data_IF_691547774243
#
_entry.id   IF_691547774243
#
_cell.length_a   1.000
_cell.length_b   1.000
_cell.length_c   1.000
_cell.angle_alpha   90.00
_cell.angle_beta   90.00
_cell.angle_gamma   90.00
#
_symmetry.space_group_name_H-M   'P 1'
#
loop_
_entity.id
_entity.type
_entity.pdbx_description
1 polymer ?
#
# COMPACT_ATOMS: atom_id res chain seq x y z
N UNK A 1 21.93 -26.49 16.77
CA UNK A 1 22.11 -25.85 17.98
C UNK A 1 20.57 -26.36 19.18
N UNK A 2 21.09 -27.34 20.23
CA UNK A 2 20.23 -27.58 21.05
C UNK A 2 19.26 -26.81 21.64
N UNK A 3 17.99 -27.20 22.10
CA UNK A 3 16.96 -25.98 22.32
C UNK A 3 17.62 -25.04 23.68
N UNK A 4 16.85 -24.17 23.89
CA UNK A 4 17.37 -23.12 25.16
C UNK A 4 16.85 -23.83 26.14
N UNK A 5 17.24 -23.56 27.29
CA UNK A 5 16.61 -24.10 28.05
C UNK A 5 15.07 -23.81 28.93
N UNK A 6 14.26 -24.91 29.81
CA UNK A 6 12.93 -23.86 29.44
C UNK A 6 12.54 -22.93 30.41
N UNK A 7 12.14 -21.73 29.84
CA UNK A 7 12.32 -20.79 30.28
C UNK A 7 13.07 -19.26 29.82
N UNK A 8 13.91 -20.03 28.96
CA UNK A 8 14.86 -19.27 28.58
C UNK A 8 14.31 -18.39 27.30
N UNK A 9 14.48 -17.02 26.70
CA UNK A 9 13.66 -16.26 25.67
C UNK A 9 14.00 -17.08 24.40
N UNK A 10 13.20 -17.41 24.05
CA UNK A 10 13.02 -18.37 22.35
C UNK A 10 13.87 -17.88 21.16
N UNK A 11 14.24 -16.56 21.47
CA UNK A 11 15.36 -16.02 20.50
C UNK A 11 15.09 -14.93 19.90
N UNK A 12 13.67 -14.96 19.87
CA UNK A 12 12.89 -13.56 18.40
C UNK A 12 12.06 -12.53 19.67
N UNK A 13 12.81 -11.36 18.62
CA UNK A 13 11.92 -9.81 19.07
C UNK A 13 12.10 -9.10 17.69
N UNK A 14 11.58 -8.36 17.95
CA UNK A 14 10.52 -7.72 16.78
C UNK A 14 11.99 -6.32 16.74
N UNK A 15 12.09 -5.81 15.84
CA UNK A 15 13.00 -4.43 15.78
C UNK A 15 12.78 -3.50 16.70
N UNK A 16 11.39 -3.40 16.77
CA UNK A 16 11.07 -2.32 17.75
C UNK A 16 9.76 -2.49 18.72
N UNK A 17 10.63 -3.47 19.68
CA UNK A 17 9.73 -4.16 20.90
C UNK A 17 8.77 -3.42 21.68
N UNK A 18 9.00 -2.14 21.78
CA UNK A 18 8.25 -1.01 22.80
C UNK A 18 7.44 -0.28 21.96
N UNK A 19 7.08 -0.42 20.43
CA UNK A 19 6.52 0.39 19.29
C UNK A 19 4.84 -0.15 19.63
N UNK A 20 3.61 0.51 19.66
CA UNK A 20 2.55 0.25 19.59
C UNK A 20 2.05 0.12 18.49
N UNK A 21 1.64 -1.14 18.32
CA UNK A 21 0.77 -1.49 16.84
C UNK A 21 -0.55 -1.73 16.68
N UNK A 22 -1.29 -1.10 15.58
CA UNK A 22 -2.36 -1.09 15.45
C UNK A 22 -2.72 -1.75 14.07
N UNK A 23 -3.78 -3.01 14.25
CA UNK A 23 -4.13 -3.66 12.88
C UNK A 23 -4.98 -3.22 11.96
N UNK A 24 -4.92 -2.85 10.49
CA UNK A 24 -5.90 -2.68 9.60
C UNK A 24 -5.96 -3.42 8.89
N UNK A 25 -6.92 -4.56 8.43
CA UNK A 25 -6.89 -5.57 8.01
C UNK A 25 -7.35 -5.00 6.68
N UNK A 26 -6.26 -4.55 5.23
CA UNK A 26 -6.61 -4.12 4.30
C UNK A 26 -7.01 -4.88 3.19
N UNK A 27 -6.19 -6.31 3.30
CA UNK A 27 -6.50 -7.10 1.91
C UNK A 27 -6.37 -8.96 2.72
N UNK A 28 -6.70 -9.76 2.33
CA UNK A 28 -7.40 -11.06 2.58
C UNK A 28 -7.33 -12.04 1.35
N UNK A 29 -6.48 -13.30 1.35
CA UNK A 29 -6.83 -14.11 0.15
C UNK A 29 -8.12 -15.00 0.48
N UNK A 30 -8.62 -15.08 1.51
CA UNK A 30 -9.73 -15.92 2.78
C UNK A 30 -10.70 -15.31 2.02
N UNK A 31 -11.33 -14.01 2.00
CA UNK A 31 -12.06 -13.38 1.61
C UNK A 31 -12.40 -12.99 -0.16
N UNK A 32 -13.41 -12.90 -0.30
CA UNK A 32 -13.85 -12.37 -1.48
C UNK A 32 -15.33 -11.76 -1.58
N UNK A 33 -15.96 -11.19 -2.26
CA UNK A 33 -16.78 -10.17 -2.71
C UNK A 33 -18.36 -11.04 -2.79
N UNK A 34 -19.43 -10.87 -2.15
CA UNK A 34 -20.51 -12.01 -1.72
C UNK A 34 -21.06 -11.92 -2.97
N UNK A 35 -21.07 -10.71 -3.65
CA UNK A 35 -21.40 -10.17 -4.91
C UNK A 35 -20.85 -9.49 -6.33
N UNK A 36 -20.27 -10.16 -7.08
CA UNK A 36 -19.20 -9.80 -7.71
C UNK A 36 -20.17 -9.02 -9.09
N UNK A 37 -19.31 -8.08 -9.25
CA UNK A 37 -19.75 -6.86 -10.62
C UNK A 37 -19.62 -7.90 -11.87
N UNK A 38 -19.84 -7.54 -13.20
CA UNK A 38 -19.99 -7.66 -14.44
C UNK A 38 -18.31 -7.26 -14.69
N UNK A 39 -17.13 -8.27 -14.87
CA UNK A 39 -15.88 -8.45 -15.27
C UNK A 39 -15.26 -8.33 -13.87
N UNK A 40 -15.87 -8.58 -13.03
CA UNK A 40 -15.24 -9.41 -11.83
C UNK A 40 -15.20 -11.04 -11.94
N UNK A 41 -15.61 -11.94 -12.63
CA UNK A 41 -15.61 -13.25 -13.43
C UNK A 41 -14.54 -13.98 -13.93
N UNK A 42 -13.03 -13.19 -14.42
CA UNK A 42 -11.96 -13.71 -14.79
C UNK A 42 -11.21 -14.06 -14.21
N UNK A 43 -11.08 -13.31 -12.72
CA UNK A 43 -10.26 -13.49 -12.00
C UNK A 43 -11.25 -13.37 -10.51
N UNK A 44 -11.05 -14.24 -9.73
CA UNK A 44 -12.02 -14.20 -8.46
C UNK A 44 -11.11 -13.08 -7.27
N UNK A 45 -11.45 -11.72 -7.32
CA UNK A 45 -11.18 -10.46 -6.95
C UNK A 45 -11.20 -10.88 -5.07
N UNK A 46 -9.52 -10.75 -4.84
CA UNK A 46 -9.64 -10.75 -3.38
C UNK A 46 -9.59 -9.84 -3.06
N UNK A 47 -10.20 -9.88 -1.69
CA UNK A 47 -10.45 -8.42 -0.26
C UNK A 47 -9.27 -7.88 -0.51
N UNK A 48 -9.63 -6.02 -0.71
CA UNK A 48 -8.48 -5.30 -0.86
C UNK A 48 -8.87 -4.69 -2.42
N UNK A 49 -8.74 -3.45 -2.42
CA UNK A 49 -8.39 -2.51 -3.95
C UNK A 49 -7.45 -1.69 -3.99
N UNK A 50 -6.91 -0.72 -4.43
CA UNK A 50 -6.27 0.78 -4.37
C UNK A 50 -7.17 1.83 -3.93
N UNK A 51 -8.43 1.52 -3.89
CA UNK A 51 -8.96 2.48 -3.04
C UNK A 51 -9.30 2.32 -1.84
N UNK A 52 -9.68 0.77 -1.48
CA UNK A 52 -10.10 0.68 0.28
C UNK A 52 -8.10 0.86 0.96
N UNK A 53 -7.30 -0.03 0.18
CA UNK A 53 -5.59 0.98 0.25
C UNK A 53 -5.76 2.14 0.27
N UNK A 54 -5.85 3.12 -0.38
CA UNK A 54 -6.39 4.94 0.36
C UNK A 54 -6.75 4.99 1.42
N UNK A 55 -8.22 4.53 1.93
CA UNK A 55 -8.85 4.64 2.59
C UNK A 55 -8.21 4.33 3.86
N UNK A 56 -7.53 3.25 4.25
CA UNK A 56 -6.58 2.61 5.23
C UNK A 56 -5.49 3.28 5.98
N UNK A 57 -4.74 3.76 4.46
CA UNK A 57 -3.40 5.15 4.85
C UNK A 57 -4.20 6.10 5.72
N UNK A 58 -5.07 6.66 4.80
CA UNK A 58 -5.92 8.30 5.39
C UNK A 58 -6.00 7.89 7.10
N UNK A 59 -7.28 6.06 7.48
CA UNK A 59 -7.19 6.00 8.73
C UNK A 59 -6.76 5.82 9.82
N UNK A 60 -5.54 4.98 8.92
CA UNK A 60 -4.09 5.15 9.97
C UNK A 60 -3.38 6.55 10.43
N UNK A 61 -2.96 7.54 9.32
CA UNK A 61 -3.58 8.59 9.99
C UNK A 61 -3.46 9.41 10.68
N UNK A 62 -4.75 9.38 10.71
CA UNK A 62 -5.84 10.14 11.48
C UNK A 62 -5.77 9.50 12.86
N UNK A 63 -5.35 8.06 13.05
CA UNK A 63 -5.20 7.25 14.62
C UNK A 63 -3.71 7.64 15.01
N UNK A 64 -3.09 8.68 14.15
CA UNK A 64 -2.09 8.94 14.63
C UNK A 64 -0.84 8.50 14.75
N UNK A 65 -0.93 7.29 13.77
CA UNK A 65 0.17 6.11 13.16
C UNK A 65 1.43 6.79 12.82
N UNK A 66 2.46 6.85 13.56
CA UNK A 66 4.19 7.43 13.40
C UNK A 66 4.83 6.76 12.37
N UNK A 67 3.95 5.69 11.67
CA UNK A 67 5.05 4.69 11.00
C UNK A 67 3.62 3.94 10.21
N UNK A 68 3.42 4.19 9.00
CA UNK A 68 2.59 3.27 8.44
C UNK A 68 3.52 1.80 7.42
N UNK A 69 3.50 0.79 8.04
CA UNK A 69 3.41 -0.53 7.06
C UNK A 69 2.60 -0.77 6.18
N UNK A 70 2.68 -0.98 4.98
CA UNK A 70 2.16 -1.49 3.98
C UNK A 70 2.82 -2.64 3.26
N UNK A 71 2.31 -4.08 3.57
CA UNK A 71 2.82 -4.71 3.05
C UNK A 71 2.07 -5.66 1.55
N UNK A 72 1.30 -5.29 1.32
CA UNK A 72 0.50 -5.60 0.14
C UNK A 72 1.01 -4.51 -0.85
N UNK A 73 1.16 -5.23 -1.80
CA UNK A 73 1.31 -4.66 -3.33
C UNK A 73 0.18 -5.15 -4.30
N UNK A 74 -0.17 -3.77 -5.05
CA UNK A 74 -1.06 -4.03 -6.26
C UNK A 74 -0.29 -3.90 -7.58
N UNK A 75 0.20 -4.63 -8.31
CA UNK A 75 0.74 -4.71 -9.49
C UNK A 75 -0.12 -4.29 -10.77
N UNK A 76 0.54 -3.20 -11.60
CA UNK A 76 -0.66 -2.85 -12.35
C UNK A 76 0.32 -2.65 -13.55
N UNK A 77 -0.07 -3.26 -14.80
CA UNK A 77 0.18 -2.68 -16.15
C UNK A 77 1.02 -1.64 -16.53
N UNK A 78 2.36 -1.09 -17.02
CA UNK A 78 2.86 0.04 -17.09
C UNK A 78 1.83 0.52 -18.51
N UNK A 79 1.20 -0.08 -19.20
CA UNK A 79 0.33 -0.03 -20.68
C UNK A 79 -1.04 -0.08 -20.23
N UNK A 80 -1.84 -0.20 -19.27
CA UNK A 80 -2.83 0.20 -18.82
C UNK A 80 -3.22 0.34 -17.34
N UNK A 81 -2.57 2.08 -16.83
CA UNK A 81 -2.79 2.58 -15.62
C UNK A 81 -3.95 2.51 -15.35
N UNK A 82 -4.26 1.84 -13.65
CA UNK A 82 -5.43 2.01 -13.11
C UNK A 82 -5.48 3.85 -12.55
N UNK A 83 -6.64 4.52 -12.16
CA UNK A 83 -6.75 5.74 -11.89
C UNK A 83 -6.60 5.81 -10.22
N UNK A 84 -5.14 6.52 -9.69
CA UNK A 84 -4.36 5.95 -8.60
C UNK A 84 -4.69 7.13 -7.84
N UNK A 85 -5.37 8.42 -8.57
CA UNK A 85 -5.55 9.78 -7.79
C UNK A 85 -5.54 9.61 -6.20
N UNK A 86 -6.80 8.72 -5.98
CA UNK A 86 -7.17 8.51 -4.65
C UNK A 86 -6.13 8.19 -3.27
N UNK A 87 -4.98 7.32 -4.07
CA UNK A 87 -4.53 6.62 -3.48
C UNK A 87 -3.24 7.59 -3.35
N UNK A 88 -2.59 8.14 -4.60
CA UNK A 88 -1.59 9.41 -4.53
C UNK A 88 -2.44 10.53 -3.10
N UNK A 89 -3.46 10.63 -3.17
CA UNK A 89 -3.95 12.00 -2.09
C UNK A 89 -3.72 11.24 -0.79
N UNK A 90 -3.73 10.12 -0.51
CA UNK A 90 -4.09 9.16 0.84
C UNK A 90 -2.33 9.15 1.36
N UNK A 91 -1.50 8.74 0.29
CA UNK A 91 0.29 9.17 0.62
C UNK A 91 0.55 10.46 1.19
N UNK A 92 0.41 11.37 0.01
CA UNK A 92 0.62 12.87 0.27
C UNK A 92 -0.10 13.39 1.60
N UNK A 93 -1.26 12.90 2.02
CA UNK A 93 -2.10 13.36 3.18
C UNK A 93 -1.40 12.63 4.34
N UNK A 94 -1.18 11.22 4.28
CA UNK A 94 -0.59 10.58 5.54
C UNK A 94 1.06 10.79 5.68
N UNK A 95 2.12 11.50 4.69
CA UNK A 95 3.32 11.77 4.54
C UNK A 95 3.82 13.19 5.31
N UNK A 96 2.83 14.39 4.73
CA UNK A 96 2.73 15.72 4.05
C UNK A 96 1.80 16.44 5.75
N UNK A 97 0.72 15.73 6.13
CA UNK A 97 -0.32 16.59 7.01
C UNK A 97 -0.60 16.14 8.38
N UNK A 98 0.24 14.72 7.95
CA UNK A 98 0.27 13.85 9.22
C UNK A 98 1.39 13.30 9.71
N UNK A 99 2.32 14.15 8.65
CA UNK A 99 3.92 13.66 9.16
C UNK A 99 4.39 12.43 9.57
N UNK A 100 3.72 10.82 8.77
CA UNK A 100 4.00 9.48 8.82
C UNK A 100 4.58 8.76 7.78
N UNK A 101 5.85 8.23 8.41
CA UNK A 101 6.65 7.46 7.41
C UNK A 101 6.15 6.47 7.00
N UNK A 102 5.62 6.46 5.17
CA UNK A 102 4.94 5.51 4.81
C UNK A 102 6.36 4.04 4.29
N UNK A 103 5.72 3.13 4.48
CA UNK A 103 6.82 1.74 4.24
C UNK A 103 6.12 1.07 3.57
N UNK A 104 6.43 0.65 2.13
CA UNK A 104 5.79 -0.15 1.43
C UNK A 104 6.94 -1.33 0.77
N UNK A 105 6.11 -2.56 0.80
CA UNK A 105 7.12 -3.75 0.11
C UNK A 105 7.22 -3.00 -1.51
N UNK A 106 7.87 -3.38 -1.96
CA UNK A 106 8.65 -3.58 -3.26
C UNK A 106 7.72 -4.74 -4.36
N UNK A 107 7.39 -5.77 -3.80
CA UNK A 107 6.58 -6.42 -4.87
C UNK A 107 7.28 -7.97 -5.08
N UNK A 108 6.63 -8.88 -5.13
CA UNK A 108 7.13 -10.34 -5.39
C UNK A 108 6.71 -10.34 -7.06
N UNK A 109 7.56 -10.80 -7.62
CA UNK A 109 7.82 -11.40 -8.83
C UNK A 109 6.68 -12.66 -8.87
N UNK A 110 5.69 -12.81 -9.36
CA UNK A 110 4.65 -13.54 -9.60
C UNK A 110 3.57 -14.00 -8.67
N UNK A 111 3.71 -12.96 -8.20
CA UNK A 111 2.53 -12.61 -7.57
C UNK A 111 1.59 -12.03 -8.69
N UNK A 112 0.14 -12.40 -8.67
CA UNK A 112 -1.14 -11.47 -9.00
C UNK A 112 -0.73 -10.08 -9.93
N UNK A 113 -0.12 -10.18 -10.86
CA UNK A 113 -0.06 -9.64 -12.37
C UNK A 113 1.29 -8.81 -12.41
N UNK A 114 2.23 -9.17 -11.25
CA UNK A 114 3.80 -8.88 -10.55
C UNK A 114 4.58 -9.37 -11.42
N UNK A 115 5.03 -9.05 -12.88
CA UNK A 115 6.17 -9.24 -13.90
C UNK A 115 7.15 -8.58 -13.51
N UNK A 116 8.50 -9.20 -13.78
CA UNK A 116 9.65 -8.39 -13.67
C UNK A 116 9.95 -7.09 -14.56
N UNK A 117 10.11 -6.22 -14.01
CA UNK A 117 10.78 -5.31 -14.39
C UNK A 117 12.35 -5.56 -15.18
N UNK A 118 12.99 -4.72 -16.22
CA UNK A 118 14.63 -4.91 -16.32
C UNK A 118 15.28 -4.07 -15.42
N UNK A 119 16.13 -4.41 -15.12
CA UNK A 119 16.71 -4.01 -13.80
C UNK A 119 17.48 -2.51 -14.13
N UNK A 120 18.04 -2.09 -15.52
CA UNK A 120 18.17 -0.88 -15.73
C UNK A 120 18.21 -0.79 -17.31
N UNK A 121 18.74 0.10 -17.76
CA UNK A 121 19.71 0.34 -19.01
C UNK A 121 21.05 1.33 -19.20
N UNK A 122 22.17 0.75 -19.40
CA UNK A 122 23.04 1.43 -18.71
C UNK A 122 23.63 2.61 -20.65
N UNK A 123 22.53 2.42 -21.46
CA UNK A 123 22.88 3.05 -22.38
C UNK A 123 22.35 4.75 -22.03
N UNK A 124 21.30 5.14 -21.74
CA UNK A 124 20.47 6.01 -21.60
C UNK A 124 20.89 6.67 -20.25
N UNK A 125 21.76 7.32 -19.49
CA UNK A 125 22.05 8.01 -18.78
C UNK A 125 20.69 9.64 -18.39
N UNK A 126 20.40 9.60 -19.43
CA UNK A 126 19.40 10.68 -18.83
C UNK A 126 18.12 10.29 -17.85
N UNK A 127 17.84 8.90 -18.61
CA UNK A 127 16.97 8.17 -17.28
C UNK A 127 17.68 6.82 -16.35
N UNK A 128 18.66 7.84 -15.24
CA UNK A 128 19.38 6.23 -14.81
C UNK A 128 19.16 5.42 -13.98
N UNK A 129 17.10 5.43 -13.28
CA UNK A 129 16.59 4.87 -13.21
C UNK A 129 15.65 3.79 -13.74
N UNK A 130 15.54 3.84 -15.02
CA UNK A 130 14.64 3.42 -16.32
C UNK A 130 13.26 3.24 -16.07
N UNK A 131 12.63 4.88 -15.73
CA UNK A 131 11.58 4.96 -15.65
C UNK A 131 10.83 4.42 -16.98
N UNK A 132 10.94 4.52 -18.35
CA UNK A 132 10.76 4.64 -19.42
C UNK A 132 10.71 2.99 -19.59
N UNK A 133 11.53 2.18 -19.34
CA UNK A 133 11.08 0.77 -19.57
C UNK A 133 10.50 0.07 -18.54
N UNK A 134 9.99 0.93 -17.52
CA UNK A 134 8.94 -0.09 -16.58
C UNK A 134 7.38 -0.87 -17.33
N UNK A 135 7.45 -1.95 -17.08
CA UNK A 135 6.48 -2.78 -17.34
C UNK A 135 5.27 -2.89 -16.46
N UNK A 136 5.69 -3.18 -15.36
CA UNK A 136 4.45 -3.67 -14.14
C UNK A 136 5.06 -2.25 -12.43
N UNK A 137 4.16 -1.56 -12.71
CA UNK A 137 4.05 -0.69 -11.55
C UNK A 137 3.31 -1.40 -10.58
N UNK A 138 4.02 -0.87 -9.18
CA UNK A 138 4.06 -1.48 -7.76
C UNK A 138 3.28 -0.25 -7.07
N UNK A 139 2.48 -0.40 -7.10
CA UNK A 139 1.51 0.96 -6.10
C UNK A 139 1.52 -0.04 -4.53
N UNK A 140 1.35 0.63 -3.43
CA UNK A 140 2.02 2.40 -3.40
C UNK A 140 3.53 2.20 -4.34
N UNK A 141 4.48 1.69 -3.90
CA UNK A 141 5.46 1.77 -4.49
C UNK A 141 6.11 2.75 -4.77
N UNK A 142 5.63 3.04 -6.24
CA UNK A 142 5.72 4.20 -7.23
C UNK A 142 5.43 5.47 -7.03
N UNK A 143 4.89 5.94 -5.37
CA UNK A 143 5.06 6.73 -4.96
C UNK A 143 6.22 7.26 -4.42
N UNK A 144 7.33 7.43 -4.80
CA UNK A 144 8.47 7.38 -4.26
C UNK A 144 8.84 8.55 -3.66
N UNK A 145 8.52 9.62 -4.03
CA UNK A 145 8.55 10.89 -3.33
C UNK A 145 8.44 10.44 -1.53
N UNK A 146 7.09 10.16 -1.12
CA UNK A 146 6.50 10.05 -0.26
C UNK A 146 6.05 8.68 0.54
N UNK A 147 7.00 7.07 -0.52
CA UNK A 147 6.88 6.23 0.21
C UNK A 147 8.35 5.43 0.13
N UNK A 148 8.77 5.12 1.16
CA UNK A 148 10.00 4.09 1.29
C UNK A 148 9.43 2.82 0.79
N UNK A 149 9.70 2.59 -0.21
CA UNK A 149 9.77 1.14 -0.68
C UNK A 149 10.96 0.16 -1.02
N UNK A 150 10.66 -0.85 -0.60
CA UNK A 150 12.09 -1.78 0.21
C UNK A 150 11.68 -3.42 -0.36
N UNK A 151 12.76 -3.71 -1.15
CA UNK A 151 13.20 -4.36 -1.94
C UNK A 151 13.85 -5.84 -0.80
N UNK A 152 13.69 -6.83 -1.01
CA UNK A 152 13.96 -8.18 -0.24
C UNK A 152 15.26 -8.76 -0.74
N UNK A 153 16.31 -8.88 0.61
CA UNK A 153 17.43 -9.57 0.32
C UNK A 153 17.83 -10.64 0.71
N UNK A 154 18.59 -11.51 0.43
CA UNK A 154 18.69 -13.17 1.20
C UNK A 154 19.57 -12.60 2.56
N UNK A 155 20.02 -14.10 3.35
CA UNK A 155 20.90 -14.13 4.29
C UNK A 155 22.57 -13.06 3.58
N UNK A 156 23.24 -12.92 2.62
CA UNK A 156 24.41 -12.42 2.87
C UNK A 156 24.16 -10.77 2.09
N UNK A 157 22.80 -10.39 2.17
CA UNK A 157 22.57 -9.55 1.45
C UNK A 157 22.52 -8.85 -0.25
N UNK A 158 22.70 -10.03 -0.83
CA UNK A 158 22.00 -10.09 -2.23
C UNK A 158 20.77 -9.93 -2.24
N UNK A 159 20.28 -9.23 -3.69
CA UNK A 159 18.66 -9.08 -4.09
C UNK A 159 18.04 -10.66 -4.03
N UNK A 160 17.03 -10.66 -3.74
CA UNK A 160 16.60 -12.14 -4.33
C UNK A 160 15.69 -11.93 -5.58
N UNK A 161 15.72 -13.02 -6.95
CA UNK A 161 15.11 -12.63 -7.95
C UNK A 161 13.50 -12.11 -7.82
N UNK A 162 13.11 -12.92 -6.97
CA UNK A 162 11.54 -12.70 -6.94
C UNK A 162 11.01 -11.09 -6.20
N UNK A 163 11.84 -10.25 -5.58
CA UNK A 163 11.88 -8.70 -5.34
C UNK A 163 10.94 -7.71 -6.47
N UNK A 164 10.52 -7.63 -6.83
CA UNK A 164 9.96 -6.55 -8.15
C UNK A 164 10.88 -5.76 -8.27
N UNK A 165 12.12 -5.40 -8.72
CA UNK A 165 12.64 -4.21 -9.35
C UNK A 165 11.51 -3.15 -10.02
N UNK A 166 12.02 -2.00 -9.23
CA UNK A 166 12.13 -0.53 -10.58
C UNK A 166 12.08 0.73 -9.83
N UNK A 167 12.11 1.99 -10.18
CA UNK A 167 12.89 2.56 -10.07
C UNK A 167 12.69 3.54 -9.04
N UNK A 168 11.25 2.61 -8.70
CA UNK A 168 10.95 3.77 -6.90
C UNK A 168 11.15 2.56 -5.77
N UNK A 169 12.23 1.55 -6.09
CA UNK A 169 12.82 0.72 -4.96
C UNK A 169 13.85 1.92 -4.23
N UNK A 170 13.70 1.93 -3.03
CA UNK A 170 14.72 2.59 -2.23
C UNK A 170 15.67 2.59 -1.03
N UNK A 171 15.36 1.21 -0.62
CA UNK A 171 15.74 0.29 0.11
C UNK A 171 15.28 -0.96 0.36
N UNK A 172 16.34 -1.69 0.90
CA UNK A 172 16.15 -3.37 1.12
C UNK A 172 16.53 -3.78 2.77
N UNK A 173 15.96 -5.27 2.81
CA UNK A 173 16.22 -5.73 4.12
C UNK A 173 15.99 -7.33 3.62
N UNK A 174 16.33 -8.12 4.87
CA UNK A 174 15.67 -9.66 4.93
C UNK A 174 14.47 -9.45 4.05
N UNK A 175 14.19 -10.31 3.56
CA UNK A 175 13.05 -11.08 2.82
C UNK A 175 12.75 -12.84 2.64
N UNK A 176 13.59 -13.33 3.29
CA UNK A 176 13.83 -15.10 3.13
C UNK A 176 14.54 -15.24 4.93
N UNK A 177 14.12 -16.47 5.07
CA UNK A 177 14.32 -17.10 6.71
C UNK A 177 14.00 -16.20 7.51
N UNK A 178 12.81 -15.45 7.45
CA UNK A 178 12.27 -15.02 8.15
C UNK A 178 11.82 -15.73 9.54
N UNK A 179 11.80 -14.91 10.25
CA UNK A 179 10.86 -15.77 12.17
C UNK A 179 10.09 -14.43 12.40
N UNK A 180 8.71 -14.88 12.69
CA UNK A 180 7.74 -14.69 13.39
C UNK A 180 7.14 -15.13 14.85
N UNK A 181 6.07 -14.20 15.20
CA UNK A 181 5.38 -15.15 16.04
C UNK A 181 3.99 -15.80 15.72
N UNK A 182 3.44 -16.83 16.05
CA UNK A 182 2.48 -17.62 15.60
C UNK A 182 0.99 -16.98 15.84
N UNK A 183 0.19 -16.16 15.16
CA UNK A 183 -1.17 -16.08 15.85
C UNK A 183 -2.21 -16.90 16.63
N UNK A 184 -1.48 -17.94 16.84
CA UNK A 184 -2.54 -18.90 17.24
C UNK A 184 -1.69 -19.18 18.96
N UNK A 185 0.01 -19.67 18.90
CA UNK A 185 0.36 -19.90 19.92
C UNK A 185 1.17 -18.89 20.54
N UNK A 186 1.84 -18.00 20.03
CA UNK A 186 2.32 -16.56 20.17
C UNK A 186 3.89 -16.63 20.12
N UNK A 187 4.41 -18.29 19.57
CA UNK A 187 5.99 -18.76 19.81
C UNK A 187 6.06 -18.68 18.40
N UNK A 188 7.20 -18.62 18.09
CA UNK A 188 8.55 -18.56 17.21
C UNK A 188 7.67 -19.53 16.26
N UNK A 189 7.47 -18.86 15.07
CA UNK A 189 7.36 -19.38 13.28
C UNK A 189 8.27 -19.28 12.27
N UNK A 190 8.94 -20.05 11.47
CA UNK A 190 9.29 -19.38 10.35
C UNK A 190 9.00 -19.82 8.96
N UNK A 191 7.88 -20.96 8.85
CA UNK A 191 6.91 -20.85 7.87
C UNK A 191 5.58 -21.39 8.20
N UNK A 192 5.08 -21.59 6.67
CA UNK A 192 3.47 -21.79 6.57
C UNK A 192 3.50 -23.56 6.98
N UNK A 193 2.36 -23.96 7.46
CA UNK A 193 1.91 -25.47 6.80
C UNK A 193 1.73 -25.83 5.72
N UNK A 194 2.05 -26.79 4.97
CA UNK A 194 1.71 -27.07 3.59
C UNK A 194 0.29 -27.52 3.01
N UNK A 195 0.31 -26.74 2.01
CA UNK A 195 -1.04 -26.63 1.68
C UNK A 195 -2.08 -27.97 1.59
N UNK A 196 -0.63 -29.24 0.96
CA UNK A 196 -1.32 -30.36 0.77
C UNK A 196 -1.31 -31.46 1.46
N UNK A 197 -0.97 -32.49 1.97
CA UNK A 197 -0.05 -33.61 2.46
C UNK A 197 0.75 -34.30 1.83
N UNK A 198 1.91 -33.95 2.29
CA UNK A 198 2.79 -34.73 1.68
C UNK A 198 3.95 -33.42 1.46
N UNK A 199 3.50 -32.30 1.24
CA UNK A 199 4.69 -30.94 1.10
C UNK A 199 5.67 -30.70 2.47
N UNK A 200 6.23 -30.04 2.00
CA UNK A 200 6.79 -29.08 2.90
C UNK A 200 6.14 -28.24 3.69
N UNK A 201 6.38 -28.02 4.48
CA UNK A 201 6.36 -26.25 4.99
C UNK A 201 7.53 -25.18 4.00
N UNK A 202 6.36 -24.17 4.42
CA UNK A 202 6.83 -23.21 2.90
C UNK A 202 7.46 -22.30 4.25
N UNK A 203 8.72 -21.95 3.99
CA UNK A 203 9.41 -20.83 4.40
C UNK A 203 8.81 -19.54 3.86
N UNK A 204 8.70 -18.58 5.39
CA UNK A 204 8.45 -16.92 4.66
C UNK A 204 9.25 -16.43 4.25
N UNK A 205 8.82 -16.40 2.77
CA UNK A 205 9.31 -15.01 2.23
C UNK A 205 8.96 -14.15 1.85
N UNK A 206 9.23 -12.52 1.07
CA UNK A 206 8.51 -11.45 0.43
C UNK A 206 9.02 -10.79 0.79
N UNK A 207 8.75 -9.29 -0.03
CA UNK A 207 9.18 -7.77 0.21
C UNK A 207 8.12 -7.33 1.66
N UNK A 208 7.28 -8.12 1.97
CA UNK A 208 6.03 -7.73 3.09
C UNK A 208 6.72 -8.05 4.14
N UNK A 209 7.71 -8.91 4.52
CA UNK A 209 8.76 -8.83 5.93
C UNK A 209 9.87 -7.86 5.67
N UNK A 210 10.52 -7.83 4.77
CA UNK A 210 11.37 -7.01 4.53
C UNK A 210 11.23 -5.27 5.08
N UNK A 211 9.74 -4.86 4.44
CA UNK A 211 8.75 -3.58 4.84
C UNK A 211 8.79 -3.10 5.96
N UNK A 212 8.45 -4.77 6.93
CA UNK A 212 7.99 -4.89 8.15
C UNK A 212 9.42 -4.01 9.00
N UNK A 213 10.80 -5.11 8.29
CA UNK A 213 12.01 -4.35 8.82
C UNK A 213 12.18 -3.28 8.76
N UNK A 214 12.35 -2.43 8.08
CA UNK A 214 12.38 -1.48 7.71
C UNK A 214 11.33 0.03 8.54
N UNK A 215 10.05 -0.70 8.85
CA UNK A 215 8.89 0.38 9.83
C UNK A 215 9.52 0.01 11.32
N UNK A 216 10.45 -1.25 11.64
CA UNK A 216 10.60 -1.12 12.76
C UNK A 216 11.81 -0.18 13.27
N UNK A 217 12.91 0.04 11.63
CA UNK A 217 13.75 0.99 11.96
C UNK A 217 13.32 2.49 11.62
N UNK A 218 12.42 2.40 11.11
CA UNK A 218 12.02 3.98 10.93
C UNK A 218 11.25 4.11 12.54
N UNK A 219 10.65 3.48 12.96
CA UNK A 219 9.48 3.41 14.53
C UNK A 219 10.82 3.44 15.16
N UNK A 220 12.42 3.11 15.44
CA UNK A 220 13.52 3.48 16.39
C UNK A 220 13.99 4.70 15.86
N UNK A 221 14.11 5.15 14.86
CA UNK A 221 14.39 6.34 14.48
C UNK A 221 13.70 7.60 15.04
N UNK A 222 12.54 7.27 14.68
CA UNK A 222 11.73 8.36 15.50
C UNK A 222 11.75 8.44 17.36
N UNK A 223 11.57 7.14 17.88
CA UNK A 223 12.18 7.47 18.75
C UNK A 223 13.09 8.25 19.16
N UNK A 224 14.56 7.72 18.25
CA UNK A 224 15.73 8.47 18.92
C UNK A 224 15.85 9.79 18.61
N UNK A 225 15.42 10.21 17.60
CA UNK A 225 15.22 11.79 17.03
C UNK A 225 13.43 12.19 16.40
N UNK A 226 12.80 12.41 17.63
CA UNK A 226 11.40 12.92 17.63
C UNK A 226 10.89 13.88 16.81
N UNK A 227 12.14 15.18 16.75
CA UNK A 227 11.72 16.30 15.81
C UNK A 227 12.20 16.25 14.13
N UNK A 228 12.42 14.85 13.98
CA UNK A 228 12.46 14.41 12.28
C UNK A 228 11.50 14.47 11.84
N UNK A 229 11.09 14.95 10.58
CA UNK A 229 9.81 14.50 9.78
C UNK A 229 10.09 13.52 9.05
N UNK A 230 8.90 13.03 8.93
CA UNK A 230 8.84 11.62 7.82
C UNK A 230 10.09 11.52 6.74
N UNK A 231 10.01 13.06 5.99
CA UNK A 231 11.08 13.17 5.21
C UNK A 231 12.35 13.08 5.75
N UNK A 232 12.70 13.06 6.76
CA UNK A 232 13.97 13.46 7.10
C UNK A 232 14.45 11.99 7.94
N UNK A 233 13.54 11.29 8.42
CA UNK A 233 13.63 9.85 8.89
C UNK A 233 13.58 8.73 7.41
N UNK A 234 13.42 9.12 6.05
CA UNK A 234 13.08 8.82 5.08
C UNK A 234 14.85 8.65 4.70
N UNK A 235 15.35 10.21 4.71
CA UNK A 235 16.72 10.69 4.22
C UNK A 235 17.63 9.54 5.33
N UNK A 236 17.48 10.11 6.31
CA UNK A 236 18.40 9.27 7.27
C UNK A 236 18.66 7.61 6.82
N UNK A 237 17.38 7.01 6.72
CA UNK A 237 17.68 5.09 6.44
C UNK A 237 18.58 5.07 5.40
N UNK A 238 18.29 6.23 4.42
CA UNK A 238 18.59 5.90 3.08
C UNK A 238 20.37 5.93 3.07
N UNK A 239 20.78 7.24 3.69
CA UNK A 239 21.89 7.69 3.69
C UNK A 239 22.70 6.92 4.48
N UNK A 240 22.34 5.99 5.07
CA UNK A 240 22.93 5.19 6.30
C UNK A 240 23.29 3.62 6.14
N UNK A 241 22.20 3.67 4.83
CA UNK A 241 22.36 1.35 4.75
C UNK A 241 23.18 1.58 3.60
N UNK A 242 23.69 0.19 3.09
CA UNK A 242 24.68 -0.23 2.74
C UNK A 242 24.38 -0.53 1.10
N UNK A 243 25.00 0.33 0.74
CA UNK A 243 24.31 1.01 -0.79
C UNK A 243 25.50 -0.21 -1.94
N UNK A 244 24.81 -0.67 -2.80
CA UNK A 244 25.40 -1.54 -3.83
C UNK A 244 26.33 -0.94 -4.96
N UNK A 245 26.97 -1.75 -5.24
CA UNK A 245 28.68 -1.56 -6.40
C UNK A 245 28.13 -0.08 -7.17
N UNK A 246 26.99 0.45 -7.64
CA UNK A 246 26.24 1.66 -8.07
C UNK A 246 25.76 2.76 -7.62
N UNK A 247 26.13 2.77 -6.01
CA UNK A 247 25.28 3.64 -5.25
C UNK A 247 24.39 3.51 -5.02
N UNK A 248 22.95 3.74 -5.87
CA UNK A 248 21.57 3.17 -6.14
C UNK A 248 21.41 2.44 -7.38
N UNK A 249 20.56 1.12 -7.27
CA UNK A 249 19.99 0.17 -8.12
C UNK A 249 18.31 0.51 -7.92
N UNK A 250 17.73 -0.62 -8.50
CA UNK A 250 16.49 -0.72 -8.76
C UNK A 250 16.40 -2.19 -7.99
N UNK A 251 17.14 -2.72 -7.61
CA UNK A 251 16.89 -3.96 -6.70
C UNK A 251 16.85 -4.04 -5.38
N UNK A 252 17.86 -2.98 -4.92
CA UNK A 252 17.83 -2.42 -3.70
C UNK A 252 17.90 -0.98 -2.63
N UNK A 253 17.39 -0.38 -4.62
CA UNK A 253 17.81 1.28 -3.88
C UNK A 253 19.32 1.65 -3.38
N UNK A 254 19.23 2.15 -2.09
CA UNK A 254 20.55 2.64 -1.38
C UNK A 254 20.94 1.77 -0.48
N UNK A 255 20.46 0.42 -0.78
CA UNK A 255 20.67 -0.77 -0.64
C UNK A 255 20.03 -1.10 1.23
N UNK A 256 21.13 -2.38 2.33
CA UNK A 256 20.36 -2.95 2.93
C UNK A 256 20.33 -1.97 3.89
N UNK A 257 19.74 -1.56 4.92
CA UNK A 257 19.24 -1.22 5.56
C UNK A 257 20.30 -1.53 7.22
N UNK A 258 20.72 -0.49 7.67
CA UNK A 258 21.66 -0.66 8.99
C UNK A 258 21.21 0.42 9.99
N UNK A 259 20.46 -0.45 10.83
CA UNK A 259 19.95 0.07 12.03
C UNK A 259 20.63 0.78 12.87
N UNK A 260 21.77 0.27 13.13
CA UNK A 260 23.06 0.95 14.14
C UNK A 260 23.39 2.20 13.48
N UNK A 261 23.98 1.96 11.81
CA UNK A 261 23.91 3.48 11.75
C UNK A 261 22.78 4.25 11.60
N UNK A 262 21.97 4.15 11.16
CA UNK A 262 20.74 5.02 11.00
C UNK A 262 20.51 4.95 13.00
N UNK A 263 21.05 4.95 13.89
CA UNK A 263 20.64 5.28 14.69
C UNK A 263 21.81 6.20 15.53
N UNK A 264 23.20 5.66 15.24
CA UNK A 264 24.39 6.50 15.53
C UNK A 264 25.02 7.27 14.98
N UNK A 265 24.99 7.82 13.37
CA UNK A 265 25.65 8.30 12.95
C UNK A 265 25.47 9.71 12.59
N UNK A 266 26.33 10.73 12.68
CA UNK A 266 25.97 12.40 12.17
C UNK A 266 25.74 12.51 10.70
N UNK A 267 23.61 12.27 10.46
CA UNK A 267 23.82 12.66 8.90
C UNK A 267 22.79 14.26 9.25
N UNK A 268 22.79 14.78 8.20
CA UNK A 268 22.77 16.11 8.00
C UNK A 268 21.24 15.49 7.43
N UNK A 269 20.17 16.82 8.14
CA UNK A 269 18.50 15.88 8.36
C UNK A 269 17.66 16.01 6.89
N UNK A 270 18.56 16.93 5.97
CA UNK A 270 17.85 16.80 4.73
C UNK A 270 16.79 17.99 4.40
N UNK A 271 15.66 17.99 3.50
CA UNK A 271 14.49 18.81 3.35
C UNK A 271 13.58 17.95 4.08
N UNK A 272 12.35 18.93 4.88
CA UNK A 272 11.57 18.61 5.63
C UNK A 272 10.31 18.05 5.41
N UNK A 273 10.24 18.06 3.97
CA UNK A 273 9.66 17.54 2.92
C UNK A 273 9.35 16.81 1.82
N UNK A 274 8.99 16.39 1.35
CA UNK A 274 9.37 15.75 0.18
C UNK A 274 9.12 16.66 -1.55
N UNK A 275 9.48 16.57 -2.42
CA UNK A 275 9.84 17.79 -3.35
C UNK A 275 8.16 17.61 -3.87
N UNK A 276 7.36 18.53 -4.51
CA UNK A 276 6.54 18.30 -4.91
C UNK A 276 5.13 18.73 -3.84
N UNK A 277 5.70 18.56 -2.38
CA UNK A 277 4.29 19.11 -1.32
C UNK A 277 3.54 19.71 -1.01
N UNK A 278 4.06 21.19 -1.81
CA UNK A 278 3.58 22.26 -1.71
C UNK A 278 2.75 22.14 -2.97
N UNK A 279 2.73 21.76 -3.73
CA UNK A 279 1.40 21.62 -5.32
C UNK A 279 0.73 20.96 -5.10
N UNK A 280 -0.70 21.45 -5.06
CA UNK A 280 -2.78 21.91 -4.93
C UNK A 280 -2.76 21.34 -4.32
N UNK A 281 -3.59 21.99 -3.43
CA UNK A 281 -4.84 22.12 -2.52
C UNK A 281 -5.71 21.21 -3.40
N UNK A 282 -6.09 19.94 -3.55
CA UNK A 282 -7.32 19.44 -4.10
C UNK A 282 -8.27 20.15 -3.86
N UNK A 283 -8.95 20.88 -4.19
CA UNK A 283 -10.32 21.20 -3.78
C UNK A 283 -11.60 19.90 -3.63
N UNK A 284 -11.99 19.88 -2.51
CA UNK A 284 -12.94 18.70 -2.87
C UNK A 284 -13.92 18.98 -3.95
N UNK A 285 -14.03 17.57 -4.79
CA UNK A 285 -15.02 17.40 -5.82
C UNK A 285 -16.47 18.10 -5.60
N UNK A 286 -17.05 18.77 -6.27
CA UNK A 286 -17.98 19.84 -6.41
C UNK A 286 -19.08 18.87 -5.80
N UNK A 287 -20.00 19.10 -4.89
CA UNK A 287 -20.91 18.33 -4.59
C UNK A 287 -21.92 18.08 -5.90
N UNK A 288 -22.26 16.57 -5.57
CA UNK A 288 -23.15 15.90 -7.07
C UNK A 288 -24.15 16.72 -7.23
N UNK A 289 -24.29 17.05 -8.31
CA UNK A 289 -25.27 17.71 -8.97
C UNK A 289 -26.99 17.28 -8.10
N UNK A 290 -27.60 18.14 -7.76
CA UNK A 290 -28.91 17.78 -7.45
C UNK A 290 -29.63 17.38 -8.04
N UNK A 291 -30.64 16.01 -7.29
CA UNK A 291 -31.33 14.63 -8.50
C UNK A 291 -32.36 15.71 -9.29
N UNK A 292 -32.18 15.64 -10.74
CA UNK A 292 -33.11 16.13 -11.82
C UNK A 292 -34.63 15.98 -11.34
N UNK A 293 -35.29 16.36 -11.30
CA UNK A 293 -36.54 16.14 -10.85
C UNK A 293 -37.67 16.58 -11.71
N UNK A 294 -37.06 17.07 -12.70
CA UNK A 294 -37.83 17.68 -14.01
C UNK A 294 -38.96 16.59 -14.77
N UNK A 295 -38.18 15.28 -15.03
CA UNK A 295 -38.71 14.22 -15.39
C UNK A 295 -40.08 13.71 -14.17
N UNK A 296 -39.32 13.39 -13.53
CA UNK A 296 -40.66 13.25 -12.40
C UNK A 296 -41.59 13.95 -12.28
N UNK A 297 -41.45 15.44 -12.20
CA UNK A 297 -42.50 16.73 -12.50
C UNK A 297 -43.80 16.35 -13.14
N UNK A 298 -42.72 16.25 -14.98
CA UNK A 298 -43.73 16.70 -15.96
C UNK A 298 -44.48 14.83 -15.94
N UNK A 299 -44.15 13.93 -15.05
CA UNK A 299 -44.96 12.85 -15.04
C UNK A 299 -45.99 12.64 -13.88
N UNK A 300 -45.80 13.31 -12.98
CA UNK A 300 -46.76 13.44 -11.77
C UNK A 300 -48.09 14.94 -12.45
N UNK A 301 -47.39 15.60 -13.33
CA UNK A 301 -48.56 16.96 -13.63
C UNK A 301 -49.06 15.86 -14.70
N UNK A 302 -48.79 14.77 -15.70
CA UNK A 302 -49.46 14.29 -16.64
C UNK A 302 -50.39 13.55 -16.18
N UNK A 303 -50.14 12.95 -15.48
CA UNK A 303 -50.94 11.81 -14.23
C UNK A 303 -52.17 12.56 -13.86
N UNK A 304 -51.86 13.34 -13.39
CA UNK A 304 -52.67 14.29 -12.36
C UNK A 304 -53.97 14.64 -13.50
N UNK A 305 -53.85 15.36 -14.99
CA UNK A 305 -54.01 15.95 -15.61
C UNK A 305 -55.53 14.72 -16.42
N UNK A 306 -54.63 13.86 -16.45
CA UNK A 306 -55.02 12.21 -16.84
C UNK A 306 -56.37 12.11 -15.92
N UNK A 307 -55.99 11.30 -14.29
CA UNK A 307 -57.12 11.75 -13.54
C UNK A 307 -57.82 12.67 -13.49
N UNK A 308 -57.71 13.99 -13.64
CA UNK A 308 -58.59 14.87 -13.41
C UNK A 308 -59.57 15.33 -14.94
N UNK A 309 -58.92 14.89 -16.22
CA UNK A 309 -59.81 14.59 -17.11
C UNK A 309 -60.83 13.63 -17.17
N UNK A 310 -60.56 12.07 -16.51
CA UNK A 310 -60.90 10.99 -16.07
C UNK A 310 -62.60 11.20 -15.12
N UNK A 311 -62.03 12.13 -14.17
CA UNK A 311 -62.75 12.48 -13.27
C UNK A 311 -64.31 13.40 -13.79
N UNK A 312 -63.87 14.13 -14.48
CA UNK A 312 -64.33 15.39 -15.16
C UNK A 312 -65.63 14.23 -16.19
N UNK A 313 -65.09 13.76 -16.97
CA UNK A 313 -65.63 13.05 -17.78
C UNK A 313 -66.86 11.92 -17.40
N UNK A 314 -66.48 11.12 -16.47
CA UNK A 314 -67.16 10.39 -15.44
C UNK A 314 -68.07 11.29 -14.57
N UNK A 315 -68.09 12.20 -14.40
CA UNK A 315 -69.64 13.40 -13.41
C UNK A 315 -69.93 14.19 -14.36
N UNK A 316 -69.67 14.60 -15.45
CA UNK A 316 -70.07 14.73 -16.89
C UNK A 316 -71.06 13.58 -17.51
N UNK A 317 -70.45 12.43 -17.23
CA UNK A 317 -71.23 11.05 -18.02
C UNK A 317 -72.37 10.65 -16.52
N UNK A 318 -72.28 10.84 -15.53
CA UNK A 318 -73.33 10.86 -14.40
C UNK A 318 -74.14 11.77 -14.30
N UNK A 319 -74.07 13.02 -14.24
CA UNK A 319 -74.92 14.24 -14.96
C UNK A 319 -76.02 13.84 -16.27
N UNK A 320 -75.36 13.56 -17.42
CA UNK A 320 -76.08 13.29 -18.03
C UNK A 320 -76.97 12.17 -18.59
N UNK A 321 -76.89 11.05 -17.02
CA UNK A 321 -77.59 9.76 -16.99
C UNK A 321 -78.67 10.12 -15.90
N UNK A 322 -78.34 11.34 -15.21
CA UNK A 322 -79.51 11.74 -14.46
C UNK A 322 -80.75 12.48 -14.74
N UNK A 323 -80.62 13.14 -16.09
CA UNK A 323 -81.29 14.18 -16.86
C UNK A 323 -82.43 12.79 -17.86
#
# INVERSE_FOLDING_TARGET
>A
MPPPPPGAPDGVAGVAPHAVLISIRQSSRAYEPENPGPGDSEARKKAGTVATLASAIVHAANMGAKVINISVTSCVSAADPLDQRALGAAVWYAATVKDAVIVAAAGNEGEDGCAQNPSFDPLDTSDPRDWHQVKTVSSPSWFSDYVLSVGAVDNTGAPINKSLAGPWVAAAAPGVGVMGLSPQTAGPVNAYPPVRPGEKNMPFWGTSFSAAYVSGVAALVRAKYPDLTANQVIHRILQTAHNPPRGVDNQVGYGVVDPVAALTFNVPPGDRLAPGSLTRVMAPPAPAPAPDHRARTVALIFAGAVVGAVLLASIIARARRAR
#
